data_IF_681236305174
#
_entry.id   IF_681236305174
#
_cell.length_a   1.000
_cell.length_b   1.000
_cell.length_c   1.000
_cell.angle_alpha   90.00
_cell.angle_beta   90.00
_cell.angle_gamma   90.00
#
_symmetry.space_group_name_H-M   'P 1'
#
loop_
_entity.id
_entity.type
_entity.pdbx_description
1 polymer ?
#
# COMPACT_ATOMS: atom_id res chain seq x y z
N UNK A 1 7.96 7.56 -22.67
CA UNK A 1 7.36 8.52 -21.73
C UNK A 1 7.15 7.24 -20.17
N UNK A 2 7.30 8.01 -19.54
CA UNK A 2 7.24 7.55 -18.27
C UNK A 2 5.83 6.60 -18.13
N UNK A 3 5.79 5.37 -17.41
CA UNK A 3 4.66 4.70 -16.68
C UNK A 3 5.00 4.24 -15.18
N UNK A 4 4.00 4.59 -14.51
CA UNK A 4 4.27 3.53 -13.31
C UNK A 4 4.48 2.11 -13.71
N UNK A 5 5.34 1.59 -12.68
CA UNK A 5 6.02 0.09 -12.50
C UNK A 5 5.05 -0.69 -12.24
N UNK A 6 4.75 -1.92 -13.16
CA UNK A 6 3.71 -2.84 -13.35
C UNK A 6 5.05 -3.71 -12.04
N UNK A 7 5.87 -4.34 -12.87
CA UNK A 7 7.01 -5.53 -12.61
C UNK A 7 8.42 -4.41 -12.28
N UNK A 8 9.09 -4.81 -11.24
CA UNK A 8 10.37 -4.60 -10.97
C UNK A 8 11.30 -5.80 -11.36
N UNK A 9 12.27 -5.63 -11.83
CA UNK A 9 12.88 -6.70 -12.44
C UNK A 9 14.06 -6.69 -11.59
N UNK A 10 14.21 -5.79 -10.71
CA UNK A 10 15.76 -6.11 -9.91
C UNK A 10 14.99 -5.53 -8.30
N UNK A 11 16.25 -6.19 -7.26
CA UNK A 11 15.75 -5.51 -6.11
C UNK A 11 15.87 -3.81 -6.04
N UNK A 12 17.49 -3.65 -6.63
CA UNK A 12 17.51 -2.22 -6.57
C UNK A 12 16.93 -1.32 -6.97
N UNK A 13 16.03 -1.66 -8.34
CA UNK A 13 14.85 -0.61 -8.82
C UNK A 13 13.86 -0.62 -7.84
N UNK A 14 13.16 -1.77 -6.92
CA UNK A 14 12.36 -2.04 -6.43
C UNK A 14 12.47 -0.39 -5.02
N UNK A 15 13.56 -0.71 -4.67
CA UNK A 15 14.48 0.11 -3.28
C UNK A 15 14.56 1.75 -3.54
N UNK A 16 14.89 1.79 -4.68
CA UNK A 16 15.36 3.30 -5.24
C UNK A 16 13.48 3.63 -5.58
N UNK A 17 13.13 3.11 -6.32
CA UNK A 17 11.25 3.37 -6.07
C UNK A 17 10.81 3.74 -4.85
N UNK A 18 10.99 2.85 -3.77
CA UNK A 18 10.69 3.24 -2.77
C UNK A 18 10.59 4.18 -1.54
N UNK A 19 12.46 4.45 -2.02
CA UNK A 19 12.97 5.39 -1.19
C UNK A 19 12.49 7.00 -1.93
N UNK A 20 12.09 6.71 -2.90
CA UNK A 20 11.38 7.84 -3.66
C UNK A 20 10.30 8.72 -3.72
N UNK A 21 9.27 7.58 -3.24
CA UNK A 21 8.24 7.53 -2.72
C UNK A 21 8.08 7.83 -1.51
N UNK A 22 8.77 7.33 -0.64
CA UNK A 22 9.12 7.72 0.93
C UNK A 22 9.12 8.87 1.26
N UNK A 23 10.07 9.74 0.54
CA UNK A 23 11.12 11.20 0.55
C UNK A 23 9.78 12.22 0.06
N UNK A 24 9.02 11.76 -1.18
CA UNK A 24 8.15 12.82 -1.87
C UNK A 24 6.94 12.75 -0.76
N UNK A 25 6.62 11.53 -0.37
CA UNK A 25 5.31 11.84 1.22
C UNK A 25 5.97 12.61 2.23
N UNK A 26 6.84 12.59 2.46
CA UNK A 26 7.54 13.61 3.62
C UNK A 26 7.52 12.40 4.78
N UNK A 27 7.89 11.19 4.25
CA UNK A 27 7.85 9.79 5.32
C UNK A 27 10.01 9.93 5.83
N UNK A 28 10.48 10.56 5.97
CA UNK A 28 11.80 10.61 5.33
C UNK A 28 12.39 10.16 7.09
N UNK A 29 11.67 10.74 8.23
CA UNK A 29 11.97 10.10 9.17
C UNK A 29 11.21 9.05 9.82
N UNK A 30 10.89 8.29 9.56
CA UNK A 30 10.66 6.74 9.16
C UNK A 30 11.84 5.55 9.47
N UNK A 31 12.23 4.47 9.79
CA UNK A 31 13.05 3.70 9.15
C UNK A 31 12.00 2.53 8.76
N UNK A 32 11.71 2.31 7.59
CA UNK A 32 10.91 1.30 6.88
C UNK A 32 12.24 0.25 5.97
N UNK A 33 11.75 -0.85 6.22
CA UNK A 33 12.58 -2.36 5.80
C UNK A 33 11.84 -2.50 4.71
N UNK A 34 11.88 -2.61 3.61
CA UNK A 34 11.06 -3.06 2.30
C UNK A 34 11.43 -4.25 1.54
N UNK A 35 10.69 -5.20 1.64
CA UNK A 35 10.53 -6.29 0.60
C UNK A 35 10.02 -6.26 -0.54
N UNK A 36 10.97 -6.95 -1.52
CA UNK A 36 10.34 -7.29 -2.62
C UNK A 36 9.96 -9.15 -2.70
N UNK A 37 8.91 -9.17 -3.00
CA UNK A 37 8.16 -10.48 -2.65
C UNK A 37 7.89 -11.02 -4.10
N UNK A 38 8.27 -12.44 -4.39
CA UNK A 38 7.82 -13.50 -5.71
C UNK A 38 6.68 -13.75 -5.72
N UNK A 39 6.09 -13.06 -7.05
CA UNK A 39 4.25 -13.19 -7.30
C UNK A 39 3.61 -14.75 -6.71
N UNK A 40 2.60 -14.81 -6.34
CA UNK A 40 1.94 -16.10 -5.51
C UNK A 40 2.36 -16.86 -4.21
N UNK A 41 3.52 -16.05 -3.72
CA UNK A 41 3.69 -16.48 -2.29
C UNK A 41 3.08 -16.26 -0.78
N UNK A 42 2.82 -17.33 -0.96
CA UNK A 42 2.00 -18.12 0.46
C UNK A 42 2.01 -17.13 1.71
N UNK A 43 3.28 -16.23 1.91
CA UNK A 43 2.96 -15.58 2.80
C UNK A 43 2.61 -14.08 2.83
N UNK A 44 2.11 -13.63 1.95
CA UNK A 44 1.63 -12.63 1.23
C UNK A 44 -0.52 -12.67 2.07
N UNK A 45 -0.51 -13.23 3.03
CA UNK A 45 -2.13 -13.57 3.62
C UNK A 45 -2.31 -12.80 4.68
N UNK A 46 -3.27 -12.69 4.63
CA UNK A 46 -3.66 -11.95 5.97
C UNK A 46 -5.58 -12.86 6.63
N UNK A 47 -5.61 -13.11 7.26
CA UNK A 47 -7.07 -14.06 7.16
C UNK A 47 -7.44 -14.75 6.35
N UNK A 48 -6.64 -15.09 5.48
CA UNK A 48 -6.89 -16.58 4.57
C UNK A 48 -7.07 -15.74 3.13
N UNK A 49 -6.73 -14.27 3.03
CA UNK A 49 -6.79 -13.36 2.14
C UNK A 49 -5.82 -13.12 1.57
N UNK A 50 -5.32 -12.99 0.24
CA UNK A 50 -3.96 -13.01 -0.56
C UNK A 50 -4.31 -11.27 -0.61
N UNK A 51 -2.97 -10.35 -0.10
CA UNK A 51 -2.52 -9.16 0.09
C UNK A 51 -1.62 -8.97 -1.08
N UNK A 52 -1.84 -7.81 -2.16
CA UNK A 52 -0.47 -7.39 -2.79
C UNK A 52 0.52 -6.76 -1.68
N UNK A 53 0.52 -6.36 -0.80
CA UNK A 53 0.95 -5.26 0.08
C UNK A 53 0.94 -5.66 1.42
N UNK A 54 1.81 -5.56 2.35
CA UNK A 54 1.85 -5.89 4.04
C UNK A 54 2.53 -5.03 4.77
N UNK A 55 2.13 -3.90 5.70
CA UNK A 55 2.47 -3.17 6.31
C UNK A 55 2.86 -3.34 7.75
N UNK A 56 3.74 -3.57 8.65
CA UNK A 56 3.98 -3.76 10.19
C UNK A 56 4.44 -2.39 10.64
N UNK A 57 3.91 -2.01 11.59
CA UNK A 57 4.16 -0.45 12.37
C UNK A 57 4.64 -0.80 13.38
N UNK A 58 5.79 0.05 13.78
CA UNK A 58 5.84 0.52 15.19
C UNK A 58 5.82 1.71 15.14
N UNK A 59 4.57 2.30 15.30
CA UNK A 59 4.52 3.75 15.67
C UNK A 59 5.13 4.47 16.48
N UNK A 60 5.39 3.80 17.88
CA UNK A 60 6.31 4.43 18.80
C UNK A 60 7.60 5.09 18.62
N UNK A 61 8.38 4.19 17.40
CA UNK A 61 9.85 4.00 16.87
C UNK A 61 9.84 4.44 15.89
N UNK A 62 8.54 5.00 14.92
CA UNK A 62 8.67 5.32 13.76
C UNK A 62 9.52 3.99 12.82
N UNK A 63 8.71 3.01 12.84
CA UNK A 63 9.64 1.73 12.28
C UNK A 63 8.09 1.15 11.36
N UNK A 64 8.64 0.96 10.17
CA UNK A 64 7.86 0.41 10.19
C UNK A 64 8.70 -1.19 8.73
N UNK A 65 7.70 -2.43 8.29
CA UNK A 65 7.94 -3.19 7.67
C UNK A 65 7.35 -3.78 6.74
N UNK A 66 7.57 -3.27 5.06
CA UNK A 66 6.57 -3.31 4.28
C UNK A 66 6.92 -4.30 3.04
N UNK A 67 6.57 -5.69 3.17
CA UNK A 67 6.37 -6.59 2.24
C UNK A 67 5.41 -6.68 1.00
N UNK A 68 6.40 -6.35 -0.41
CA UNK A 68 5.38 -6.07 -1.54
C UNK A 68 5.54 -7.08 -2.76
N UNK A 69 4.24 -7.36 -3.22
CA UNK A 69 4.34 -8.75 -3.94
C UNK A 69 4.53 -8.02 -5.02
N UNK A 70 5.64 -8.34 -6.06
CA UNK A 70 5.91 -8.04 -7.11
C UNK A 70 4.84 -8.90 -8.36
N UNK A 71 3.97 -7.52 -8.69
CA UNK A 71 3.93 -7.89 -10.39
C UNK A 71 2.28 -8.06 -9.71
N UNK A 72 1.82 -7.93 -8.80
CA UNK A 72 0.38 -8.26 -8.40
C UNK A 72 -0.79 -6.92 -8.56
N UNK A 73 -1.01 -6.25 -9.64
CA UNK A 73 -1.79 -5.37 -9.93
C UNK A 73 -0.55 -4.03 -10.25
N UNK A 74 -0.38 -3.25 -10.44
CA UNK A 74 0.45 -2.39 -10.47
C UNK A 74 1.37 -1.84 -9.48
N UNK A 75 2.03 -3.01 -9.28
CA UNK A 75 3.50 -2.89 -7.50
C UNK A 75 3.63 -1.18 -7.37
N UNK A 76 3.81 -0.35 -8.40
CA UNK A 76 4.42 1.08 -7.98
C UNK A 76 3.19 1.94 -7.33
N UNK A 77 1.77 1.43 -7.68
CA UNK A 77 0.69 1.75 -6.64
C UNK A 77 0.76 1.34 -5.61
N UNK A 78 1.08 0.07 -5.17
CA UNK A 78 0.90 -0.96 -4.25
C UNK A 78 1.97 -0.15 -2.99
N UNK A 79 2.79 -0.09 -3.33
CA UNK A 79 4.24 1.07 -2.46
C UNK A 79 3.38 1.94 -2.22
N UNK A 80 2.86 3.08 -3.18
CA UNK A 80 2.38 4.33 -2.52
C UNK A 80 1.26 3.99 -1.81
N UNK A 81 -0.13 3.13 -1.62
CA UNK A 81 -0.95 2.55 -1.11
C UNK A 81 -0.26 1.79 0.52
N UNK A 82 0.70 1.32 0.80
CA UNK A 82 1.34 0.95 1.77
C UNK A 82 2.31 1.81 2.78
N UNK A 83 3.13 2.84 2.10
CA UNK A 83 3.21 3.86 2.48
C UNK A 83 2.07 4.91 3.17
N UNK A 84 1.01 5.49 2.46
CA UNK A 84 0.06 5.75 3.14
C UNK A 84 -0.49 4.98 4.56
N UNK A 85 -0.55 3.73 4.70
CA UNK A 85 -0.79 3.42 5.99
C UNK A 85 0.02 4.15 6.97
N UNK A 86 1.20 4.50 6.87
CA UNK A 86 2.25 4.95 8.29
C UNK A 86 1.73 6.92 8.35
N UNK A 87 0.65 7.37 7.76
CA UNK A 87 0.01 8.39 8.01
C UNK A 87 -0.43 8.48 8.75
N UNK A 88 -0.36 9.50 9.87
CA UNK A 88 -1.08 9.31 11.60
C UNK A 88 -2.62 9.34 11.52
N UNK A 89 -3.04 9.85 10.77
CA UNK A 89 -4.64 9.98 10.57
C UNK A 89 -5.35 8.56 10.21
N UNK A 90 -4.53 7.87 9.44
CA UNK A 90 -4.71 6.43 9.09
C UNK A 90 -4.44 5.52 9.91
N UNK A 91 -3.54 5.67 10.34
CA UNK A 91 -3.17 4.70 11.87
C UNK A 91 -3.90 4.71 13.27
N UNK A 92 -4.36 6.35 13.21
CA UNK A 92 -5.56 6.32 14.55
C UNK A 92 -7.21 5.43 14.07
N UNK A 93 -7.24 5.94 12.87
CA UNK A 93 -8.15 5.26 12.51
C UNK A 93 -8.41 3.43 12.30
N UNK A 94 -7.20 2.67 11.85
CA UNK A 94 -7.11 1.60 12.31
C UNK A 94 -7.07 1.28 13.64
N UNK A 95 -5.98 1.99 14.40
CA UNK A 95 -6.30 1.80 15.72
C UNK A 95 -8.07 1.65 16.63
N UNK A 96 -8.54 2.01 15.91
CA UNK A 96 -10.22 2.40 16.29
C UNK A 96 -10.83 1.69 16.19
N UNK A 97 -10.53 0.46 15.02
CA UNK A 97 -11.30 -0.48 14.87
C UNK A 97 -11.29 -1.94 15.25
N UNK A 98 -10.17 -1.56 16.38
CA UNK A 98 -9.76 -2.96 17.34
C UNK A 98 -10.57 -3.00 18.79
N UNK A 99 -11.87 -3.00 18.60
CA UNK A 99 -12.50 -3.01 19.98
C UNK A 99 -13.54 -4.17 19.45
N UNK A 100 -13.37 -5.14 20.70
CA UNK A 100 -14.15 -6.27 20.50
C UNK A 100 -15.51 -6.80 20.34
N UNK A 101 -16.54 -5.66 20.39
CA UNK A 101 -17.78 -6.22 20.52
C UNK A 101 -18.67 -6.38 19.38
N UNK A 102 -19.72 -7.18 19.20
CA UNK A 102 -20.58 -7.65 17.82
C UNK A 102 -21.20 -6.18 17.23
N UNK A 103 -21.59 -5.31 17.79
CA UNK A 103 -22.08 -4.37 17.03
C UNK A 103 -20.74 -3.22 16.25
N UNK A 104 -19.54 -3.38 16.90
CA UNK A 104 -17.93 -2.60 16.58
C UNK A 104 -17.88 -3.81 15.47
N UNK A 105 -18.13 -4.85 15.41
CA UNK A 105 -17.27 -5.75 13.67
C UNK A 105 -18.36 -4.66 12.53
N UNK A 106 -19.57 -4.48 12.60
CA UNK A 106 -20.04 -3.82 11.78
C UNK A 106 -19.58 -2.59 11.45
N UNK A 107 -19.14 -2.02 12.30
CA UNK A 107 -18.11 -0.19 12.18
C UNK A 107 -16.94 -0.72 11.88
N UNK A 108 -15.93 -1.90 12.54
CA UNK A 108 -14.97 -1.91 11.78
C UNK A 108 -15.03 -2.60 10.42
N UNK A 109 -15.79 -2.94 10.30
CA UNK A 109 -15.77 -3.46 7.96
C UNK A 109 -16.09 -2.36 7.48
N UNK A 110 -17.21 -1.56 8.48
CA UNK A 110 -17.67 0.01 7.55
C UNK A 110 -16.35 1.05 7.16
N UNK A 111 -15.51 0.69 8.87
CA UNK A 111 -14.43 1.70 8.61
C UNK A 111 -13.16 1.52 7.63
N UNK A 112 -12.83 -0.47 7.72
CA UNK A 112 -11.58 -0.95 6.74
C UNK A 112 -11.80 -0.08 5.56
N UNK A 113 -13.07 -0.52 5.25
CA UNK A 113 -13.78 -0.14 3.85
C UNK A 113 -13.65 1.59 3.37
N UNK A 114 -13.80 1.97 4.23
CA UNK A 114 -13.18 3.44 3.62
C UNK A 114 -12.14 4.03 3.83
N UNK A 115 -11.19 3.55 5.14
CA UNK A 115 -9.68 3.14 4.80
C UNK A 115 -9.25 3.23 3.64
N UNK A 116 -9.55 1.89 2.72
CA UNK A 116 -8.67 0.97 1.75
C UNK A 116 -9.36 1.68 0.95
N UNK A 117 -10.93 2.77 0.47
CA UNK A 117 -11.06 3.32 -0.74
C UNK A 117 -10.38 4.49 -0.88
N UNK A 118 -10.00 5.21 0.45
CA UNK A 118 -9.40 6.81 0.84
C UNK A 118 -7.84 6.06 0.29
N UNK A 119 -7.10 5.39 0.79
CA UNK A 119 -5.94 4.95 0.58
C UNK A 119 -5.38 4.24 -0.76
N UNK A 120 -6.33 4.11 -1.62
CA UNK A 120 -6.57 3.73 -3.42
C UNK A 120 -6.75 4.57 -3.81
N UNK A 121 -7.10 5.97 -3.60
CA UNK A 121 -7.82 6.62 -4.22
C UNK A 121 -6.64 7.62 -4.11
N UNK A 122 -6.20 8.08 -2.82
CA UNK A 122 -4.97 8.98 -2.78
C UNK A 122 -4.00 8.18 -3.60
N UNK A 123 -3.18 7.05 -3.16
CA UNK A 123 -2.31 6.34 -4.17
C UNK A 123 -2.56 6.25 -5.41
N UNK A 124 -3.96 6.69 -6.29
CA UNK A 124 -3.91 6.45 -7.69
C UNK A 124 -3.85 8.25 -7.96
N UNK A 125 -4.36 9.23 -6.85
CA UNK A 125 -3.96 10.49 -7.62
C UNK A 125 -2.17 10.73 -7.37
N UNK A 126 -1.64 10.50 -6.25
CA UNK A 126 -0.33 10.53 -6.30
C UNK A 126 0.51 9.49 -7.09
N UNK A 127 0.10 9.21 -8.35
CA UNK A 127 0.94 8.30 -9.33
C UNK A 127 0.70 9.40 -10.42
N UNK A 128 -0.99 9.66 -10.42
CA UNK A 128 -1.40 10.85 -11.61
C UNK A 128 -0.25 12.03 -11.43
N UNK A 129 0.36 12.59 -10.27
CA UNK A 129 1.21 13.30 -10.45
C UNK A 129 2.42 12.84 -10.69
N UNK A 130 2.54 11.95 -10.07
CA UNK A 130 4.33 11.73 -10.89
C UNK A 130 4.27 11.22 -12.52
N UNK A 131 2.95 10.29 -13.24
CA UNK A 131 3.08 10.36 -14.04
C UNK A 131 1.60 11.18 -15.13
N UNK A 132 1.72 12.02 -15.26
CA UNK A 132 0.80 13.22 -15.87
C UNK A 132 -0.22 12.83 -17.03
N UNK A 133 0.63 11.87 -17.84
CA UNK A 133 0.31 11.64 -18.64
C UNK A 133 -0.32 10.68 -19.20
N UNK A 134 -0.66 9.46 -17.77
CA UNK A 134 -1.13 8.28 -18.25
C UNK A 134 -2.81 8.45 -18.49
N UNK A 135 -3.08 7.27 -18.89
CA UNK A 135 -5.01 7.21 -18.93
C UNK A 135 -5.53 6.83 -17.96
N UNK A 136 -6.28 7.17 -17.30
CA UNK A 136 -7.10 6.32 -16.07
C UNK A 136 -7.41 4.96 -16.49
N UNK A 137 -7.62 4.23 -17.29
CA UNK A 137 -7.69 2.84 -18.16
C UNK A 137 -6.19 2.20 -17.60
N UNK A 138 -5.31 2.66 -17.26
CA UNK A 138 -4.00 1.85 -16.77
C UNK A 138 -4.45 1.21 -15.55
N UNK A 139 -5.41 2.06 -14.49
CA UNK A 139 -5.84 1.36 -13.38
C UNK A 139 -6.44 0.25 -13.63
N UNK A 140 -7.46 -0.09 -14.35
CA UNK A 140 -7.99 -1.15 -14.81
C UNK A 140 -7.35 -2.39 -15.18
N UNK A 141 -5.84 -2.40 -14.75
CA UNK A 141 -5.05 -3.90 -14.58
C UNK A 141 -5.50 -3.97 -12.82
N UNK A 142 -5.43 -2.88 -11.82
CA UNK A 142 -6.09 -3.00 -10.73
C UNK A 142 -7.58 -3.75 -10.72
N UNK A 143 -7.81 -3.63 -11.41
CA UNK A 143 -9.39 -4.15 -11.37
C UNK A 143 -9.47 -5.91 -11.34
N UNK A 144 -8.17 -6.28 -12.09
CA UNK A 144 -8.44 -7.48 -12.03
C UNK A 144 -8.12 -8.37 -11.03
N UNK A 145 -7.56 -8.24 -9.87
CA UNK A 145 -7.10 -8.65 -8.61
C UNK A 145 -8.13 -8.09 -7.53
N UNK A 146 -9.13 -7.50 -7.54
CA UNK A 146 -10.13 -7.47 -6.40
C UNK A 146 -11.48 -8.16 -7.08
N UNK A 147 -11.49 -8.99 -5.65
CA UNK A 147 -13.33 -9.22 -5.50
C UNK A 147 -14.12 -8.94 -4.95
#
# INVERSE_FOLDING_TARGET
>A
MAEPIIEFETEKEFIDCCKWWKDKLGLWDWMIKFNLVAPNTKDMTINNTVCAGITDINFINKQAKIDIENNVGVTELTIVHELLHLFPQFIALESMAQTGEQIEELLDRFKDNIIHQSLESMAKAFIMVKYPNIDRSFFDIEMQYWD
#
